data_IF_279196335645
#
_entry.id   IF_279196335645
#
_cell.length_a   1.000
_cell.length_b   1.000
_cell.length_c   1.000
_cell.angle_alpha   90.00
_cell.angle_beta   90.00
_cell.angle_gamma   90.00
#
_symmetry.space_group_name_H-M   'P 1'
#
loop_
_entity.id
_entity.type
_entity.pdbx_description
1 polymer ?
#
# COMPACT_ATOMS: atom_id res chain seq x y z
N UNK A 1 -13.37 -14.10 -12.72
CA UNK A 1 -12.36 -13.90 -13.31
C UNK A 1 -11.79 -15.37 -14.11
N UNK A 2 -11.92 -15.83 -15.50
CA UNK A 2 -11.24 -17.71 -15.84
C UNK A 2 -9.38 -17.39 -15.57
N UNK A 3 -9.13 -18.20 -16.05
CA UNK A 3 -7.55 -18.32 -15.70
C UNK A 3 -6.43 -17.77 -16.54
N UNK A 4 -7.72 -17.83 -18.09
CA UNK A 4 -6.81 -17.16 -18.82
C UNK A 4 -7.35 -15.25 -18.64
N UNK A 5 -7.99 -14.67 -18.36
CA UNK A 5 -8.38 -13.54 -17.84
C UNK A 5 -7.34 -12.98 -16.92
N UNK A 6 -7.04 -13.79 -16.21
CA UNK A 6 -5.58 -13.63 -14.81
C UNK A 6 -4.53 -13.59 -15.82
N UNK A 7 -4.32 -14.42 -16.73
CA UNK A 7 -3.11 -14.70 -16.89
C UNK A 7 -2.89 -12.91 -18.04
N UNK A 8 -3.72 -12.87 -18.81
CA UNK A 8 -4.10 -11.61 -20.05
C UNK A 8 -4.00 -10.60 -18.73
N UNK A 9 -4.71 -10.44 -17.77
CA UNK A 9 -4.08 -9.49 -16.78
C UNK A 9 -2.76 -8.85 -16.39
N UNK A 10 -2.15 -10.29 -16.01
CA UNK A 10 -0.42 -10.02 -15.39
C UNK A 10 0.14 -9.75 -16.54
N UNK A 11 0.06 -10.20 -18.17
CA UNK A 11 0.98 -9.38 -18.63
C UNK A 11 0.58 -8.36 -19.17
N UNK A 12 -0.96 -7.66 -19.78
CA UNK A 12 -0.88 -6.25 -19.59
C UNK A 12 -0.43 -5.02 -18.52
N UNK A 13 -0.16 -6.07 -17.11
CA UNK A 13 0.41 -4.98 -15.90
C UNK A 13 1.50 -5.29 -16.14
N UNK A 14 2.43 -6.40 -16.52
CA UNK A 14 4.07 -6.32 -16.66
C UNK A 14 4.18 -5.52 -18.09
N UNK A 15 3.55 -5.54 -18.80
CA UNK A 15 4.07 -4.55 -19.93
C UNK A 15 3.51 -3.34 -19.77
N UNK A 16 2.90 -2.52 -19.12
CA UNK A 16 3.12 -1.54 -18.57
C UNK A 16 4.03 -0.89 -17.45
N UNK A 17 4.52 -1.70 -16.69
CA UNK A 17 5.60 -1.25 -15.89
C UNK A 17 6.95 -1.17 -17.05
N UNK A 18 6.99 -1.52 -18.03
CA UNK A 18 8.59 -0.87 -19.27
C UNK A 18 7.99 0.31 -19.38
N UNK A 19 6.77 0.56 -19.64
CA UNK A 19 6.95 2.00 -20.37
C UNK A 19 6.94 3.04 -19.71
N UNK A 20 7.79 3.44 -18.37
CA UNK A 20 8.69 4.04 -17.57
C UNK A 20 7.47 5.34 -17.83
N UNK A 21 5.99 5.12 -17.52
CA UNK A 21 5.26 6.43 -17.40
C UNK A 21 5.45 6.95 -15.80
N UNK A 22 4.59 8.07 -15.92
CA UNK A 22 4.28 8.99 -14.68
C UNK A 22 3.50 8.18 -13.62
N UNK A 23 3.79 8.34 -11.94
CA UNK A 23 3.34 7.91 -11.27
C UNK A 23 1.85 7.66 -10.99
N UNK A 24 1.06 8.88 -11.58
CA UNK A 24 -0.57 8.90 -11.83
C UNK A 24 -1.04 7.06 -12.86
N UNK A 25 -0.34 7.33 -13.48
CA UNK A 25 -0.61 6.06 -14.90
C UNK A 25 -0.76 5.01 -13.45
N UNK A 26 0.34 4.61 -12.97
CA UNK A 26 0.58 3.34 -12.12
C UNK A 26 -1.01 3.44 -11.07
N UNK A 27 -0.78 4.54 -10.40
CA UNK A 27 -1.68 5.32 -9.45
C UNK A 27 -3.14 4.64 -10.13
N UNK A 28 -3.80 5.22 -11.25
CA UNK A 28 -5.07 4.79 -11.92
C UNK A 28 -5.18 3.21 -12.14
N UNK A 29 -4.59 3.01 -13.06
CA UNK A 29 -4.08 1.33 -13.16
C UNK A 29 -4.38 0.60 -11.69
N UNK A 30 -4.18 0.86 -10.56
CA UNK A 30 -4.27 0.00 -9.70
C UNK A 30 -5.54 0.25 -9.02
N UNK A 31 -6.28 1.78 -9.25
CA UNK A 31 -7.49 1.99 -8.59
C UNK A 31 -8.62 1.60 -9.44
N UNK A 32 -8.02 0.73 -10.99
CA UNK A 32 -8.76 0.32 -11.90
C UNK A 32 -9.12 -1.14 -12.04
N UNK A 33 -7.76 -1.65 -11.18
CA UNK A 33 -7.31 -3.11 -11.21
C UNK A 33 -7.06 -3.44 -9.91
N UNK A 34 -8.07 -3.19 -8.55
CA UNK A 34 -7.70 -3.55 -7.52
C UNK A 34 -7.28 -5.02 -6.72
N UNK A 35 -7.05 -5.84 -7.51
CA UNK A 35 -6.62 -7.26 -7.37
C UNK A 35 -4.78 -6.80 -7.96
N UNK A 36 -4.28 -6.07 -7.81
CA UNK A 36 -2.81 -5.73 -7.86
C UNK A 36 -2.49 -4.47 -6.68
N UNK A 37 -3.54 -4.17 -6.10
CA UNK A 37 -3.18 -3.67 -4.90
C UNK A 37 -2.35 -4.27 -3.69
N UNK A 38 -1.61 -4.25 -3.03
CA UNK A 38 -0.91 -4.87 -1.95
C UNK A 38 -2.11 -5.55 -0.77
N UNK A 39 -1.88 -6.57 -0.39
CA UNK A 39 -2.69 -7.59 1.01
C UNK A 39 -1.24 -7.44 2.08
N UNK A 40 -0.13 -6.98 2.21
CA UNK A 40 0.44 -7.30 3.30
C UNK A 40 0.04 -6.49 4.46
N UNK A 41 -0.44 -7.29 5.81
CA UNK A 41 -0.52 -6.52 6.91
C UNK A 41 -2.51 -6.96 7.01
N UNK A 42 -2.80 -7.86 5.79
CA UNK A 42 -4.35 -8.44 5.62
C UNK A 42 -4.26 -9.59 7.04
N UNK A 43 -5.47 -9.08 7.50
CA UNK A 43 -5.89 -9.51 8.74
C UNK A 43 -6.74 -10.85 8.60
N UNK A 44 -7.04 -11.76 9.45
CA UNK A 44 -7.82 -12.89 9.30
C UNK A 44 -9.49 -12.64 9.22
N UNK A 45 -9.84 -11.41 9.01
CA UNK A 45 -11.48 -10.87 9.05
C UNK A 45 -11.20 -10.00 7.26
N UNK A 46 -10.38 -10.09 6.84
CA UNK A 46 -9.62 -9.41 5.72
C UNK A 46 -9.71 -8.04 5.91
N UNK A 47 -9.94 -7.45 4.75
CA UNK A 47 -9.75 -6.03 4.39
C UNK A 47 -11.48 -5.27 4.72
N UNK A 48 -11.51 -4.21 5.88
CA UNK A 48 -12.87 -3.72 6.33
C UNK A 48 -13.82 -3.41 4.88
N UNK A 49 -14.59 -3.77 4.81
CA UNK A 49 -15.63 -3.41 4.03
C UNK A 49 -15.10 -3.82 2.21
N UNK A 50 -14.01 -4.63 2.53
CA UNK A 50 -13.69 -4.48 1.29
C UNK A 50 -13.05 -3.50 0.60
N UNK A 51 -12.95 -2.02 1.49
CA UNK A 51 -12.78 -1.03 0.82
C UNK A 51 -11.23 -0.35 0.97
N UNK A 52 -10.59 0.17 -0.08
CA UNK A 52 -9.48 1.09 0.07
C UNK A 52 -9.71 2.07 -0.37
N UNK A 53 -8.72 3.33 0.49
CA UNK A 53 -8.65 4.79 0.38
C UNK A 53 -7.80 5.01 -0.37
N UNK A 54 -8.37 5.61 -1.73
CA UNK A 54 -6.72 6.72 -2.19
C UNK A 54 -6.41 7.96 -1.49
N UNK A 55 -5.42 8.21 -1.93
CA UNK A 55 -5.14 9.38 -1.41
C UNK A 55 -5.36 10.08 -0.09
N UNK A 56 -5.67 9.26 0.83
CA UNK A 56 -6.50 9.45 2.36
C UNK A 56 -5.14 10.79 2.87
N UNK A 57 -5.35 11.45 3.37
CA UNK A 57 -4.38 12.47 4.10
C UNK A 57 -4.86 12.41 5.38
N UNK A 58 -3.69 12.08 6.16
CA UNK A 58 -2.54 11.76 7.43
C UNK A 58 -3.02 12.94 7.97
N UNK A 59 -2.56 14.47 7.50
CA UNK A 59 -2.31 15.55 7.59
C UNK A 59 -2.00 16.42 6.36
N UNK A 60 -2.22 18.02 6.35
CA UNK A 60 -1.97 18.85 5.30
C UNK A 60 -1.13 18.52 3.76
N UNK A 61 -0.32 17.49 4.73
CA UNK A 61 1.39 17.34 4.12
C UNK A 61 1.80 16.10 3.64
N UNK A 62 1.05 14.89 4.05
CA UNK A 62 0.62 13.50 4.31
C UNK A 62 -0.55 13.08 3.80
N UNK A 63 0.14 12.53 2.55
CA UNK A 63 -1.04 11.35 1.91
C UNK A 63 -0.36 10.27 1.02
N UNK A 64 -0.74 9.19 1.82
CA UNK A 64 -0.44 7.93 1.64
C UNK A 64 -1.24 7.18 0.15
N UNK A 65 -0.87 7.30 -0.78
CA UNK A 65 -1.38 6.46 -2.12
C UNK A 65 -2.75 5.56 -1.54
N UNK A 66 -2.58 4.83 -0.93
CA UNK A 66 -3.66 3.60 -0.47
C UNK A 66 -3.50 3.57 0.85
N UNK A 67 -4.72 3.69 1.87
CA UNK A 67 -5.25 3.30 2.95
C UNK A 67 -5.97 2.36 3.24
N UNK A 68 -5.70 1.50 3.51
CA UNK A 68 -6.87 0.28 4.00
C UNK A 68 -6.96 -0.02 5.57
N UNK A 69 -7.74 -0.49 6.08
CA UNK A 69 -7.91 -1.25 7.15
C UNK A 69 -8.25 -2.60 6.76
N UNK A 70 -7.80 -3.27 8.24
CA UNK A 70 -8.04 -5.06 8.45
C UNK A 70 -8.21 -5.05 9.63
N UNK A 71 -9.12 -6.18 10.21
CA UNK A 71 -9.34 -6.24 11.25
C UNK A 71 -9.02 -7.96 11.77
N UNK A 72 -8.73 -7.66 13.14
CA UNK A 72 -9.12 -9.18 13.93
C UNK A 72 -10.36 -9.44 14.96
N UNK A 73 -10.43 -9.76 15.94
CA UNK A 73 -11.32 -9.50 16.99
C UNK A 73 -10.85 -8.67 18.35
N UNK A 74 -9.82 -8.23 18.02
CA UNK A 74 -8.98 -7.75 19.31
C UNK A 74 -8.38 -6.08 18.26
N UNK A 75 -8.00 -6.18 17.58
CA UNK A 75 -7.51 -5.49 17.12
C UNK A 75 -7.55 -4.50 15.60
N UNK A 76 -7.10 -3.38 15.24
CA UNK A 76 -6.63 -3.01 14.16
C UNK A 76 -5.55 -3.26 13.12
N UNK A 77 -5.38 -3.46 11.85
CA UNK A 77 -4.13 -3.28 10.89
C UNK A 77 -4.84 -1.69 10.64
N UNK A 78 -3.96 -0.51 10.61
CA UNK A 78 -4.29 0.22 9.66
C UNK A 78 -2.93 0.48 8.88
N UNK A 79 -3.05 -0.05 7.37
CA UNK A 79 -1.93 0.22 6.58
C UNK A 79 -1.89 1.25 5.60
N UNK A 80 -0.69 1.90 5.55
CA UNK A 80 -0.55 2.67 4.58
C UNK A 80 0.08 2.56 3.47
N UNK A 81 0.09 2.39 2.27
CA UNK A 81 0.77 2.19 0.97
C UNK A 81 1.17 3.38 0.48
N UNK A 82 2.65 3.43 0.12
CA UNK A 82 2.88 4.32 -0.78
C UNK A 82 3.62 3.39 -1.89
N UNK A 83 3.19 3.95 -3.44
CA UNK A 83 3.74 3.13 -4.86
C UNK A 83 4.82 4.43 -5.25
N UNK A 84 6.04 3.99 -5.36
CA UNK A 84 6.71 4.71 -6.00
C UNK A 84 6.76 4.70 -7.56
N UNK A 85 7.93 4.42 -8.11
CA UNK A 85 7.87 4.20 -9.92
C UNK A 85 8.44 3.26 -10.42
N UNK A 86 7.98 2.07 -11.05
CA UNK A 86 8.71 1.15 -11.36
C UNK A 86 10.11 1.10 -11.79
N UNK A 87 10.60 2.43 -12.66
CA UNK A 87 11.93 2.99 -12.72
C UNK A 87 12.69 3.09 -11.72
N UNK A 88 12.17 3.50 -10.40
CA UNK A 88 12.73 4.02 -9.00
C UNK A 88 13.64 3.05 -8.83
N UNK A 89 14.87 2.90 -8.28
CA UNK A 89 16.13 2.40 -7.85
C UNK A 89 16.13 2.10 -6.74
N UNK A 90 16.67 0.65 -6.58
CA UNK A 90 17.32 0.05 -5.24
C UNK A 90 18.68 1.20 -5.27
N UNK A 91 19.58 0.63 -5.82
CA UNK A 91 20.79 0.60 -5.55
C UNK A 91 21.34 1.63 -6.50
N UNK A 92 22.74 1.97 -6.33
CA UNK A 92 23.46 2.54 -7.19
C UNK A 92 24.01 1.86 -8.36
N UNK A 93 24.46 2.35 -9.29
CA UNK A 93 24.71 1.52 -10.71
C UNK A 93 25.94 0.87 -10.11
N UNK A 94 25.73 -0.54 -10.30
CA UNK A 94 27.02 -1.41 -9.91
C UNK A 94 27.27 -1.64 -8.53
N UNK A 95 26.22 -1.45 -7.48
CA UNK A 95 26.62 -0.84 -6.16
C UNK A 95 25.81 -1.95 -5.31
N UNK A 96 26.43 -2.00 -4.41
CA UNK A 96 25.21 -2.16 -2.69
C UNK A 96 24.71 -1.08 -1.80
N UNK A 97 25.14 0.18 -2.20
CA UNK A 97 24.88 1.35 -1.73
C UNK A 97 23.29 1.54 -2.10
N UNK A 98 22.54 2.20 -1.35
CA UNK A 98 21.36 2.56 -1.78
C UNK A 98 20.82 3.65 -2.69
N UNK A 99 20.35 3.82 -3.82
CA UNK A 99 19.98 5.07 -4.25
C UNK A 99 19.01 6.31 -3.63
N UNK A 100 18.84 7.05 -4.10
CA UNK A 100 18.47 8.28 -3.30
C UNK A 100 16.81 7.84 -3.33
N UNK A 101 16.91 7.39 -4.62
CA UNK A 101 14.69 6.98 -4.49
C UNK A 101 14.78 6.04 -3.78
N UNK A 102 15.30 5.47 -3.30
CA UNK A 102 14.55 4.33 -2.21
C UNK A 102 15.28 5.02 -0.77
N UNK A 103 16.58 5.70 -0.87
CA UNK A 103 16.15 6.50 0.72
C UNK A 103 15.84 7.37 0.88
N UNK A 104 14.63 7.92 -0.02
CA UNK A 104 13.18 9.26 -0.29
C UNK A 104 12.35 8.26 0.41
N UNK A 105 11.98 7.28 -0.26
CA UNK A 105 10.98 6.15 -0.17
C UNK A 105 10.98 5.67 1.47
N UNK A 106 12.10 5.27 1.50
CA UNK A 106 12.65 5.04 3.21
C UNK A 106 12.55 6.25 4.45
N UNK A 107 12.61 7.31 4.00
CA UNK A 107 12.08 8.47 4.74
C UNK A 107 10.51 8.82 5.06
N UNK A 108 10.43 8.98 3.80
CA UNK A 108 8.62 8.79 3.76
C UNK A 108 8.21 8.07 4.65
N UNK A 109 8.50 6.47 5.01
CA UNK A 109 7.94 5.80 5.85
C UNK A 109 8.14 6.27 6.94
N UNK A 110 9.43 6.60 7.51
CA UNK A 110 9.67 7.26 8.55
C UNK A 110 8.76 8.33 9.16
N UNK A 111 8.63 9.20 8.34
CA UNK A 111 7.80 10.62 8.16
C UNK A 111 6.71 10.37 8.81
N UNK A 112 6.02 9.05 7.97
CA UNK A 112 4.32 8.78 8.96
C UNK A 112 4.31 7.91 10.06
N UNK A 113 5.25 7.14 10.45
CA UNK A 113 5.75 6.75 12.08
C UNK A 113 6.05 7.77 12.70
N UNK A 114 6.67 8.72 12.60
CA UNK A 114 7.17 10.03 13.29
C UNK A 114 5.85 10.48 13.45
N UNK A 115 4.99 11.01 12.71
CA UNK A 115 3.44 11.44 12.66
C UNK A 115 2.66 10.46 13.67
N UNK A 116 2.45 9.16 13.63
CA UNK A 116 1.63 8.52 14.46
C UNK A 116 2.45 8.19 15.77
N UNK A 117 3.55 8.90 16.39
CA UNK A 117 4.42 8.70 17.54
C UNK A 117 3.26 9.66 18.29
N UNK A 118 3.07 10.95 17.53
CA UNK A 118 2.05 11.99 18.80
C UNK A 118 0.69 11.29 19.21
N UNK A 119 0.63 11.03 20.41
CA UNK A 119 -0.76 10.61 20.86
C UNK A 119 -1.63 11.44 19.91
N UNK A 120 -1.19 12.71 19.92
CA UNK A 120 -2.78 13.41 19.42
C UNK A 120 -3.06 13.46 18.11
N UNK A 121 -2.37 13.20 17.47
CA UNK A 121 -2.69 13.08 15.69
C UNK A 121 -3.04 11.52 15.30
N UNK A 122 -2.74 10.19 16.45
CA UNK A 122 -3.43 9.08 16.40
C UNK A 122 -4.98 9.57 16.83
N UNK A 123 -5.36 10.25 17.53
CA UNK A 123 -6.39 10.74 17.94
C UNK A 123 -7.36 11.27 17.33
N UNK A 124 -6.60 12.34 16.58
CA UNK A 124 -7.00 13.27 15.60
C UNK A 124 -7.26 12.03 14.43
N UNK A 125 -6.50 11.37 13.68
CA UNK A 125 -6.85 10.44 12.80
C UNK A 125 -7.93 8.84 12.97
N UNK A 126 -8.10 8.49 14.49
CA UNK A 126 -9.34 7.71 14.81
C UNK A 126 -10.24 8.38 15.18
N UNK A 127 -10.37 9.25 15.10
CA UNK A 127 -11.76 10.13 15.79
C UNK A 127 -12.27 11.00 15.19
N UNK A 128 -11.56 11.47 13.80
CA UNK A 128 -11.89 12.86 13.08
C UNK A 128 -11.56 11.87 11.48
N UNK A 129 -10.78 11.13 10.71
CA UNK A 129 -10.15 10.82 9.74
C UNK A 129 -11.20 9.70 9.42
N UNK A 130 -10.64 8.72 10.22
CA UNK A 130 -11.87 7.33 10.37
C UNK A 130 -13.31 7.10 10.60
N UNK A 131 -13.30 8.80 11.42
CA UNK A 131 -15.24 8.60 12.24
C UNK A 131 -15.62 8.09 11.61
N UNK A 132 -16.99 6.95 11.96
CA UNK A 132 -17.89 6.80 10.63
C UNK A 132 -17.83 5.65 9.70
N UNK A 133 -16.39 5.41 9.61
CA UNK A 133 -15.78 4.01 9.00
C UNK A 133 -15.90 2.87 9.93
N UNK A 134 -15.10 2.86 11.24
CA UNK A 134 -15.12 2.17 12.28
C UNK A 134 -16.11 1.36 12.63
N UNK A 135 -16.30 0.41 12.04
CA UNK A 135 -17.26 -0.87 11.98
C UNK A 135 -17.27 -2.27 12.52
N UNK A 136 -17.71 -2.88 13.58
CA UNK A 136 -18.89 -2.89 14.15
C UNK A 136 -18.03 -1.55 15.89
N UNK A 137 -19.45 -1.00 15.87
CA UNK A 137 -18.81 0.29 16.78
C UNK A 137 -17.78 0.08 18.05
N UNK A 138 -18.17 -0.98 18.82
CA UNK A 138 -17.67 -1.25 20.29
C UNK A 138 -16.18 -1.92 19.23
N UNK A 139 -15.61 -2.15 18.50
CA UNK A 139 -14.18 -2.35 18.17
C UNK A 139 -13.44 -0.49 17.71
N UNK A 140 -14.11 0.19 18.16
CA UNK A 140 -13.48 1.13 18.21
C UNK A 140 -12.49 1.46 19.40
N UNK A 141 -12.90 0.78 19.94
CA UNK A 141 -11.63 0.90 21.66
C UNK A 141 -10.11 0.20 21.41
N UNK A 142 -10.72 -0.78 20.12
CA UNK A 142 -9.42 -1.84 20.09
C UNK A 142 -8.42 -0.47 19.83
N UNK A 143 -6.92 -1.88 19.68
CA UNK A 143 -5.94 -1.18 19.32
C UNK A 143 -5.59 -0.91 18.04
N UNK A 144 -5.41 0.05 17.22
CA UNK A 144 -4.92 0.57 15.95
C UNK A 144 -3.46 0.70 16.13
N UNK A 145 -2.88 -0.44 14.82
CA UNK A 145 -1.47 -1.15 14.87
C UNK A 145 -1.33 -0.12 13.40
N UNK A 146 -0.16 0.74 13.01
CA UNK A 146 -0.40 1.60 12.16
C UNK A 146 0.78 0.65 11.42
N UNK A 147 1.00 -0.04 9.80
CA UNK A 147 1.62 -0.66 8.80
C UNK A 147 1.62 0.42 7.76
N UNK A 148 3.14 -0.45 7.42
CA UNK A 148 3.44 0.41 5.95
C UNK A 148 3.84 -0.28 4.89
N UNK A 149 3.67 -0.20 3.80
CA UNK A 149 3.91 -1.11 2.51
C UNK A 149 4.15 0.19 1.42
N UNK A 150 5.71 -0.08 1.34
CA UNK A 150 5.76 0.34 0.00
C UNK A 150 6.21 -0.27 -1.01
N UNK A 151 5.70 0.11 -2.14
CA UNK A 151 5.93 -0.46 -3.34
C UNK A 151 6.72 0.31 -4.39
N UNK A 152 8.08 -0.35 -4.62
CA UNK A 152 9.33 0.29 -5.14
C UNK A 152 10.05 -0.76 -5.90
N UNK A 153 10.06 0.17 -7.47
CA UNK A 153 11.33 -0.82 -8.61
C UNK A 153 10.90 -1.71 -9.00
N UNK A 154 11.91 -2.54 -9.60
CA UNK A 154 11.23 -3.84 -10.08
C UNK A 154 12.56 -4.98 -9.51
N UNK A 155 11.74 -5.74 -9.35
CA UNK A 155 12.56 -6.96 -8.61
C UNK A 155 13.72 -7.36 -9.24
N UNK A 156 14.41 -7.43 -10.78
CA UNK A 156 15.09 -7.50 -11.20
C UNK A 156 16.56 -7.11 -10.82
N UNK A 157 16.46 -5.74 -10.37
CA UNK A 157 17.60 -5.21 -9.63
C UNK A 157 18.44 -5.65 -8.23
N UNK A 158 17.18 -7.23 -8.22
CA UNK A 158 18.14 -7.44 -6.51
C UNK A 158 17.49 -9.57 -6.21
N UNK A 159 17.12 -9.53 -7.42
CA UNK A 159 16.36 -11.04 -7.37
C UNK A 159 17.72 -11.71 -7.43
N UNK A 160 18.72 -12.09 -8.45
CA UNK A 160 19.36 -12.79 -8.80
C UNK A 160 20.87 -12.73 -7.80
N UNK A 161 20.85 -11.74 -6.88
CA UNK A 161 21.76 -10.76 -5.90
C UNK A 161 21.59 -11.49 -4.51
N UNK A 162 22.08 -12.48 -3.82
CA UNK A 162 21.65 -12.73 -2.42
C UNK A 162 21.98 -11.75 -1.30
N UNK A 163 23.14 -10.65 -1.54
CA UNK A 163 23.45 -9.69 -0.62
C UNK A 163 22.71 -8.36 -1.05
N UNK A 164 22.20 -7.62 -2.18
CA UNK A 164 21.05 -7.16 -2.25
C UNK A 164 19.90 -7.62 -1.64
N UNK A 165 19.26 -8.65 -2.12
CA UNK A 165 18.15 -8.90 -1.17
C UNK A 165 18.17 -9.21 -0.25
N UNK A 166 19.62 -9.52 0.60
CA UNK A 166 19.29 -9.50 2.04
C UNK A 166 19.66 -7.87 2.91
N UNK A 167 20.03 -6.72 2.00
CA UNK A 167 20.07 -5.58 2.12
C UNK A 167 18.56 -4.79 2.31
N UNK A 168 17.72 -5.06 1.55
CA UNK A 168 16.60 -4.74 1.62
C UNK A 168 15.64 -4.87 2.53
N UNK A 169 15.77 -6.73 2.48
CA UNK A 169 15.26 -7.81 3.29
C UNK A 169 15.33 -7.17 4.95
N UNK A 170 16.99 -6.54 5.30
CA UNK A 170 17.30 -5.91 6.48
C UNK A 170 16.56 -4.49 6.82
N UNK A 171 16.16 -4.07 5.45
CA UNK A 171 15.18 -2.73 5.67
C UNK A 171 13.81 -2.77 6.37
N UNK A 172 12.73 -4.29 6.35
CA UNK A 172 11.71 -4.79 6.85
C UNK A 172 11.95 -4.81 8.05
N UNK A 173 10.55 -4.65 8.82
CA UNK A 173 10.01 -4.83 10.12
C UNK A 173 8.94 -5.33 10.17
N UNK A 174 8.40 -5.71 11.42
CA UNK A 174 7.17 -6.19 11.57
C UNK A 174 6.23 -5.43 11.38
N UNK A 175 5.99 -4.17 11.13
CA UNK A 175 5.15 -3.23 10.89
C UNK A 175 5.56 -2.73 9.90
N UNK A 176 6.45 -2.66 8.56
CA UNK A 176 6.90 -2.35 7.89
C UNK A 176 7.38 -3.16 6.35
N UNK A 177 6.48 -3.72 5.25
CA UNK A 177 7.08 -4.26 4.08
C UNK A 177 7.59 -3.26 3.13
N UNK A 178 8.21 -3.62 2.19
CA UNK A 178 8.80 -3.57 1.26
C UNK A 178 8.72 -4.54 -0.22
N UNK A 179 7.92 -4.32 -0.90
CA UNK A 179 7.78 -5.10 -2.11
C UNK A 179 8.08 -3.95 -3.32
N UNK A 180 8.41 -5.19 -4.76
CA UNK A 180 8.27 -4.35 -5.93
C UNK A 180 7.11 -4.46 -6.80
N UNK A 181 7.13 -3.73 -7.82
CA UNK A 181 6.23 -3.65 -8.72
C UNK A 181 5.50 -5.20 -9.23
N UNK A 182 6.72 -5.78 -9.61
CA UNK A 182 6.17 -7.14 -9.92
C UNK A 182 5.55 -8.27 -8.88
N UNK A 183 6.06 -7.97 -7.49
CA UNK A 183 5.40 -8.70 -6.57
C UNK A 183 3.63 -8.05 -6.49
N UNK A 184 3.04 -7.66 -7.01
CA UNK A 184 1.54 -6.91 -7.60
C UNK A 184 0.75 -8.31 -8.16
N UNK A 185 1.81 -8.40 -9.34
CA UNK A 185 0.91 -9.76 -10.18
C UNK A 185 1.54 -10.81 -9.82
N UNK A 186 1.98 -11.39 -8.36
CA UNK A 186 1.96 -12.71 -7.78
C UNK A 186 0.26 -12.60 -6.95
N UNK A 187 -0.24 -14.30 -7.37
CA UNK A 187 -1.32 -14.68 -6.52
C UNK A 187 -2.42 -13.67 -6.81
N UNK A 188 -2.62 -13.32 -8.52
CA UNK A 188 -4.05 -12.04 -8.23
C UNK A 188 -5.26 -12.73 -7.94
N UNK A 189 -5.04 -14.06 -8.73
CA UNK A 189 -6.11 -14.89 -8.84
C UNK A 189 -6.95 -14.98 -7.76
N UNK A 190 -6.14 -15.14 -6.07
CA UNK A 190 -6.03 -15.21 -5.07
C UNK A 190 -7.27 -13.77 -4.27
N UNK A 191 -6.59 -12.64 -4.58
CA UNK A 191 -6.86 -11.56 -4.28
C UNK A 191 -8.59 -11.18 -4.47
N UNK A 192 -9.50 -11.30 -3.71
CA UNK A 192 -10.92 -10.57 -3.88
C UNK A 192 -10.80 -8.44 -4.49
N UNK A 193 -11.81 -8.59 -5.10
CA UNK A 193 -11.78 -7.17 -5.07
C UNK A 193 -11.95 -6.22 -4.80
N UNK A 194 -11.53 -4.97 -4.56
CA UNK A 194 -11.90 -3.83 -3.50
C UNK A 194 -12.79 -2.93 -4.25
N UNK A 195 -13.71 -2.10 -3.46
CA UNK A 195 -13.96 -0.81 -3.75
C UNK A 195 -13.04 0.05 -3.60
N UNK A 196 -12.47 1.37 -4.04
CA UNK A 196 -11.98 2.54 -3.65
C UNK A 196 -12.24 3.29 -3.28
N UNK A 197 -12.31 3.61 -2.32
CA UNK A 197 -12.81 5.36 -1.48
C UNK A 197 -12.26 5.98 -1.77
N UNK A 198 -12.99 7.77 -1.13
CA UNK A 198 -12.76 8.99 -0.99
C UNK A 198 -13.13 9.45 0.20
N UNK A 199 -12.09 9.97 1.62
CA UNK A 199 -12.78 10.66 2.23
C UNK A 199 -13.21 11.95 2.09
N UNK A 200 -14.21 12.70 1.82
CA UNK A 200 -14.74 14.24 1.80
C UNK A 200 -14.96 14.60 3.59
N UNK A 201 -15.18 15.66 3.47
CA UNK A 201 -15.21 16.50 4.93
C UNK A 201 -16.37 15.56 5.55
N UNK A 202 -17.48 15.72 4.91
CA UNK A 202 -19.06 15.32 5.54
C UNK A 202 -19.15 13.46 5.48
N UNK A 203 -18.50 12.69 4.57
CA UNK A 203 -18.61 11.76 4.33
C UNK A 203 -17.82 10.93 3.41
N UNK A 204 -17.60 9.58 3.09
CA UNK A 204 -16.68 8.23 2.12
C UNK A 204 -17.98 7.98 1.11
N UNK A 205 -17.04 8.21 -0.19
CA UNK A 205 -17.42 7.72 -1.18
C UNK A 205 -17.00 7.16 -2.29
N UNK A 206 -17.79 6.24 -2.39
CA UNK A 206 -17.06 5.06 -3.45
C UNK A 206 -17.39 5.32 -5.19
N UNK A 207 -15.73 5.46 -5.44
CA UNK A 207 -15.45 5.87 -6.64
C UNK A 207 -15.12 4.76 -7.87
N UNK A 208 -14.78 3.59 -7.25
CA UNK A 208 -14.94 2.64 -7.89
C UNK A 208 -16.15 2.49 -9.09
N UNK A 209 -16.26 1.83 -10.04
CA UNK A 209 -17.45 2.00 -10.83
C UNK A 209 -18.23 0.82 -10.77
N UNK A 210 -18.18 0.33 -9.76
CA UNK A 210 -18.94 -1.12 -9.64
C UNK A 210 -18.52 -2.53 -10.31
N UNK A 211 -18.96 -4.18 -9.86
CA UNK A 211 -18.10 -5.23 -9.54
C UNK A 211 -18.06 -5.73 -10.26
#
# INVERSE_FOLDING_TARGET
>A
MTGQEINDKKKEYLELLDREENEQIYQTYLEENTMFIPREFEQNHGIHFSTVFRKLPLSSDYKPDFVYLSKSSDNWNVVLVEIEKPSSKYFKNNSTTFHADFNLALQQMNTWRAWFDDESNRNHFKNNILQGFIEPAHMGRNPFNFKYVLVHGRRSEYENNTQKTALIRGQQRSDFSIISFDSLAENIEKKYKLYVGVKKNSHYELISKEW
#
